data_IF_250653775067
#
_entry.id   IF_250653775067
#
_cell.length_a   1.000
_cell.length_b   1.000
_cell.length_c   1.000
_cell.angle_alpha   90.00
_cell.angle_beta   90.00
_cell.angle_gamma   90.00
#
_symmetry.space_group_name_H-M   'P 1'
#
loop_
_entity.id
_entity.type
_entity.pdbx_description
1 polymer ?
#
# COMPACT_ATOMS: atom_id res chain seq x y z
N UNK A 1 19.41 1.40 -38.56
CA UNK A 1 19.03 2.63 -38.50
C UNK A 1 18.23 3.04 -37.47
N UNK A 2 19.06 3.09 -36.42
CA UNK A 2 18.27 3.40 -35.45
C UNK A 2 17.35 4.41 -35.16
N UNK A 3 15.94 4.46 -34.51
CA UNK A 3 15.28 5.51 -34.70
C UNK A 3 14.90 5.89 -33.22
N UNK A 4 15.32 7.03 -32.72
CA UNK A 4 15.16 7.17 -31.66
C UNK A 4 13.45 7.60 -30.62
N UNK A 5 12.46 6.93 -31.85
CA UNK A 5 11.21 7.95 -30.61
C UNK A 5 10.25 6.44 -30.24
N UNK A 6 10.59 5.35 -29.96
CA UNK A 6 9.89 3.92 -29.33
C UNK A 6 10.02 4.24 -28.10
N UNK A 7 10.83 5.35 -27.08
CA UNK A 7 10.90 5.66 -25.99
C UNK A 7 9.99 6.62 -25.65
N UNK A 8 8.98 7.28 -26.03
CA UNK A 8 8.18 8.04 -25.64
C UNK A 8 6.75 7.93 -25.93
N UNK A 9 5.91 6.83 -24.94
CA UNK A 9 5.27 6.85 -24.08
C UNK A 9 5.06 5.15 -23.46
N UNK A 10 4.99 5.36 -22.44
CA UNK A 10 3.61 5.58 -21.28
C UNK A 10 4.22 6.09 -19.47
N UNK A 11 5.63 6.61 -19.66
CA UNK A 11 5.26 6.89 -18.05
C UNK A 11 4.45 8.06 -18.12
N UNK A 12 3.15 7.34 -17.34
CA UNK A 12 2.03 8.38 -17.14
C UNK A 12 2.57 8.87 -15.63
N UNK A 13 2.59 9.89 -16.15
CA UNK A 13 2.95 11.16 -14.59
C UNK A 13 2.01 10.88 -13.41
N UNK A 14 2.17 10.83 -12.24
CA UNK A 14 1.29 10.83 -11.32
C UNK A 14 -0.03 11.77 -11.76
N UNK A 15 -1.02 11.77 -11.66
CA UNK A 15 -2.01 12.50 -11.45
C UNK A 15 -2.30 13.28 -10.28
N UNK A 16 -1.65 12.83 -9.10
CA UNK A 16 -1.83 13.54 -7.98
C UNK A 16 -0.38 13.18 -7.40
N UNK A 17 0.09 14.39 -6.69
CA UNK A 17 1.13 14.40 -6.43
C UNK A 17 1.13 15.27 -4.81
N UNK A 18 1.79 14.69 -3.44
CA UNK A 18 1.56 15.29 -1.99
C UNK A 18 3.18 15.33 -2.06
N UNK A 19 3.95 16.73 -1.87
CA UNK A 19 4.86 17.24 -1.75
C UNK A 19 5.63 17.24 -0.60
N UNK A 20 4.34 17.20 0.54
CA UNK A 20 4.30 17.46 1.91
C UNK A 20 4.54 16.33 2.53
N UNK A 21 4.54 16.53 3.83
CA UNK A 21 3.62 14.78 5.03
C UNK A 21 2.59 14.87 4.98
N UNK A 22 1.82 13.91 5.13
CA UNK A 22 0.68 13.33 4.65
C UNK A 22 0.32 12.57 5.83
N UNK A 23 -0.87 13.17 6.93
CA UNK A 23 -1.26 12.64 7.93
C UNK A 23 -2.94 12.39 7.71
N UNK A 24 -3.18 10.94 7.57
CA UNK A 24 -4.85 10.73 7.83
C UNK A 24 -4.83 9.66 8.83
N UNK A 25 -4.08 9.99 10.19
CA UNK A 25 -3.87 9.31 11.89
C UNK A 25 -5.71 9.42 11.83
N UNK A 26 -6.23 8.32 12.26
CA UNK A 26 -7.34 8.20 13.14
C UNK A 26 -8.41 8.67 12.07
N UNK A 27 -8.12 8.80 10.79
CA UNK A 27 -9.33 8.99 9.67
C UNK A 27 -10.27 8.06 9.77
N UNK A 28 -11.69 8.21 9.12
CA UNK A 28 -12.60 7.66 9.38
C UNK A 28 -13.13 7.99 7.56
N UNK A 29 -12.74 6.72 6.90
CA UNK A 29 -13.33 7.03 5.88
C UNK A 29 -14.56 6.04 4.90
N UNK A 30 -15.77 6.85 5.31
CA UNK A 30 -17.29 5.82 5.08
C UNK A 30 -18.03 5.74 3.95
N UNK A 31 -16.75 5.58 2.86
CA UNK A 31 -17.43 5.26 1.53
C UNK A 31 -15.88 4.82 0.68
N UNK A 32 -15.97 4.71 -0.22
CA UNK A 32 -14.55 3.86 -1.05
C UNK A 32 -13.82 5.53 -1.16
N UNK A 33 -12.49 5.23 -1.13
CA UNK A 33 -11.46 6.43 -1.54
C UNK A 33 -10.73 5.91 -1.99
N UNK A 34 -10.10 6.48 -3.16
CA UNK A 34 -8.98 6.29 -4.47
C UNK A 34 -8.24 6.81 -3.82
N UNK A 35 -6.69 6.58 -4.25
CA UNK A 35 -5.24 7.51 -4.01
C UNK A 35 -4.81 6.88 -5.39
N UNK A 36 -5.37 5.99 -6.51
CA UNK A 36 -4.60 5.32 -7.35
C UNK A 36 -4.27 6.27 -8.29
N UNK A 37 -2.68 5.92 -8.88
CA UNK A 37 -1.74 6.37 -10.01
C UNK A 37 -1.16 7.63 -8.87
N UNK A 38 -1.43 7.96 -7.78
CA UNK A 38 -0.70 9.02 -6.56
C UNK A 38 0.51 8.70 -6.44
N UNK A 39 1.28 9.79 -6.00
CA UNK A 39 2.97 9.82 -5.54
C UNK A 39 2.95 10.65 -4.19
N UNK A 40 3.31 10.09 -3.35
CA UNK A 40 3.49 10.51 -1.74
C UNK A 40 5.00 11.03 -1.52
N UNK A 41 5.53 11.95 -1.48
CA UNK A 41 7.04 12.14 -1.86
C UNK A 41 7.65 12.80 -0.48
N UNK A 42 6.64 12.43 0.53
CA UNK A 42 7.27 12.68 2.13
C UNK A 42 6.34 11.86 3.17
N UNK A 43 6.60 11.57 4.45
CA UNK A 43 6.18 10.65 5.34
C UNK A 43 4.58 10.98 5.03
N UNK A 44 4.37 9.60 5.28
CA UNK A 44 2.58 9.61 4.57
C UNK A 44 1.85 8.42 6.01
N UNK A 45 1.02 9.27 7.19
CA UNK A 45 0.34 7.95 8.08
C UNK A 45 -0.80 8.10 8.18
N UNK A 46 -1.50 6.79 7.79
CA UNK A 46 -2.62 6.12 7.85
C UNK A 46 -2.78 5.49 9.04
N UNK A 47 -1.84 5.10 10.36
CA UNK A 47 -2.09 4.48 11.63
C UNK A 47 -3.31 4.96 12.72
N UNK A 48 -3.96 3.60 12.71
CA UNK A 48 -5.61 3.68 13.13
C UNK A 48 -6.24 4.48 12.25
N UNK A 49 -6.68 4.33 11.04
CA UNK A 49 -7.31 5.08 10.25
C UNK A 49 -8.41 3.90 9.82
N UNK A 50 -9.24 3.95 9.38
CA UNK A 50 -10.65 2.86 9.46
C UNK A 50 -11.12 3.22 7.99
N UNK A 51 -10.74 2.42 7.00
CA UNK A 51 -11.59 2.16 5.46
C UNK A 51 -13.43 1.08 5.85
N UNK A 52 -14.21 2.30 5.66
CA UNK A 52 -15.44 0.97 5.82
C UNK A 52 -15.77 0.91 4.22
N UNK A 53 -15.17 1.80 3.31
CA UNK A 53 -15.30 1.40 1.38
C UNK A 53 -14.12 0.85 1.11
N UNK A 54 -13.90 0.66 -0.13
CA UNK A 54 -12.74 0.32 -0.83
C UNK A 54 -11.74 1.37 -0.39
N UNK A 55 -10.44 1.04 -0.49
CA UNK A 55 -9.77 1.83 -0.29
C UNK A 55 -8.75 1.49 -1.58
N UNK A 56 -8.15 2.37 -2.17
CA UNK A 56 -7.66 1.83 -3.75
C UNK A 56 -6.64 2.54 -3.83
N UNK A 57 -5.30 1.86 -3.27
CA UNK A 57 -3.89 2.24 -3.72
C UNK A 57 -3.29 1.44 -5.21
N UNK A 58 -4.19 1.44 -5.70
CA UNK A 58 -2.95 0.77 -7.12
C UNK A 58 -2.43 2.12 -8.03
N UNK A 59 -0.78 1.22 -8.26
CA UNK A 59 -0.23 1.89 -8.85
C UNK A 59 0.48 3.38 -7.69
N UNK A 60 0.27 3.63 -6.72
CA UNK A 60 0.39 4.01 -5.66
C UNK A 60 2.54 4.32 -5.50
N UNK A 61 2.65 5.56 -5.55
CA UNK A 61 4.35 5.57 -4.89
C UNK A 61 4.36 6.20 -3.65
N UNK A 62 5.32 6.02 -3.08
CA UNK A 62 5.49 6.56 -1.58
C UNK A 62 6.84 6.80 -1.23
N UNK A 63 7.27 7.50 -1.46
CA UNK A 63 8.66 8.02 -1.35
C UNK A 63 9.64 7.98 0.00
N UNK A 64 8.29 7.71 1.22
CA UNK A 64 9.36 7.94 2.18
C UNK A 64 8.77 7.23 3.31
N UNK A 65 8.67 6.94 4.35
CA UNK A 65 8.31 6.16 5.49
C UNK A 65 7.04 6.16 5.48
N UNK A 66 6.01 5.40 5.27
CA UNK A 66 4.30 4.59 5.27
C UNK A 66 4.19 3.49 6.40
N UNK A 67 3.12 4.68 7.11
CA UNK A 67 2.52 4.27 8.33
C UNK A 67 1.15 3.53 8.20
N UNK A 68 1.04 2.65 8.43
CA UNK A 68 -0.67 1.76 8.59
C UNK A 68 -0.80 1.18 9.55
N UNK A 69 0.37 1.43 10.77
CA UNK A 69 -0.12 0.24 11.58
C UNK A 69 -1.46 0.54 12.59
N UNK A 70 -2.03 -0.33 12.83
CA UNK A 70 -3.45 -0.43 13.86
C UNK A 70 -4.50 0.00 12.94
N UNK A 71 -4.33 0.38 11.10
CA UNK A 71 -5.31 0.68 10.25
C UNK A 71 -6.35 -0.93 10.08
N UNK A 72 -7.32 0.05 10.00
CA UNK A 72 -8.93 -1.12 9.61
C UNK A 72 -9.38 -0.97 8.52
N UNK A 73 -9.39 -1.86 7.36
CA UNK A 73 -9.95 -2.44 6.13
C UNK A 73 -10.99 -3.06 6.14
N UNK A 74 -11.95 -2.54 6.67
CA UNK A 74 -13.15 -3.22 6.51
C UNK A 74 -13.69 -3.65 4.99
N UNK A 75 -13.53 -2.54 4.38
CA UNK A 75 -13.84 -2.50 2.48
C UNK A 75 -12.40 -3.46 2.36
N UNK A 76 -12.75 -3.77 0.65
CA UNK A 76 -11.40 -4.25 0.39
C UNK A 76 -10.11 -2.90 0.30
N UNK A 77 -8.74 -3.75 0.23
CA UNK A 77 -8.18 -2.66 -0.08
C UNK A 77 -6.81 -3.13 -0.86
N UNK A 78 -6.74 -2.43 -2.24
CA UNK A 78 -5.64 -2.82 -3.19
C UNK A 78 -4.81 -1.92 -2.64
N UNK A 79 -3.21 -2.76 -3.17
CA UNK A 79 -2.50 -1.86 -2.97
C UNK A 79 -1.33 -2.83 -4.18
N UNK A 80 -2.22 -2.87 -5.04
CA UNK A 80 -1.48 -3.72 -6.78
C UNK A 80 -0.47 -2.85 -7.37
N UNK A 81 0.63 -3.01 -7.69
CA UNK A 81 1.45 -2.28 -8.42
C UNK A 81 2.18 -1.04 -7.75
N UNK A 82 2.02 -1.37 -6.42
CA UNK A 82 2.24 -0.13 -5.32
C UNK A 82 3.94 -0.68 -5.45
N UNK A 83 4.43 0.58 -4.98
CA UNK A 83 5.64 1.12 -4.69
C UNK A 83 6.20 1.60 -3.32
N UNK A 84 6.63 0.55 -2.33
CA UNK A 84 7.18 1.79 -1.06
C UNK A 84 8.69 1.64 -0.91
N UNK A 85 9.30 3.25 -1.82
CA UNK A 85 10.42 3.12 -1.61
C UNK A 85 11.39 3.46 -0.57
N UNK A 86 10.77 3.64 0.50
CA UNK A 86 11.74 3.65 2.27
C UNK A 86 10.40 2.68 3.00
N UNK A 87 10.40 2.77 4.17
CA UNK A 87 10.02 1.83 5.43
C UNK A 87 8.45 1.45 5.50
N UNK A 88 7.80 0.58 5.17
CA UNK A 88 6.15 0.42 4.88
C UNK A 88 6.15 -0.69 6.59
N UNK A 89 5.47 0.09 7.18
CA UNK A 89 4.94 -0.18 9.01
C UNK A 89 3.07 -0.90 8.89
N UNK A 90 2.75 -2.26 8.14
CA UNK A 90 1.45 -2.58 8.74
C UNK A 90 1.01 -3.26 9.82
N UNK A 91 2.29 -3.24 11.06
CA UNK A 91 1.94 -3.43 12.36
C UNK A 91 0.65 -3.96 12.94
N UNK A 92 -0.23 -4.84 13.63
CA UNK A 92 -1.33 -5.06 14.61
C UNK A 92 -2.71 -3.96 13.12
N UNK A 93 -2.18 -4.24 12.07
CA UNK A 93 -2.91 -3.89 10.88
C UNK A 93 -4.43 -4.97 10.86
N UNK A 94 -6.24 -4.23 10.27
CA UNK A 94 -6.87 -5.67 10.21
C UNK A 94 -7.10 -5.68 9.14
N UNK A 95 -7.46 -6.16 8.39
CA UNK A 95 -7.74 -6.63 6.67
C UNK A 95 -9.15 -7.87 6.95
N UNK A 96 -10.27 -6.73 7.26
CA UNK A 96 -11.45 -8.13 7.31
C UNK A 96 -12.05 -8.07 5.75
N UNK A 97 -11.54 -7.21 4.70
CA UNK A 97 -12.06 -7.40 3.73
C UNK A 97 -10.84 -8.18 2.72
N UNK A 98 -10.68 -8.08 1.22
CA UNK A 98 -9.59 -8.74 0.41
C UNK A 98 -8.52 -7.61 0.99
N UNK A 99 -7.17 -8.16 1.24
CA UNK A 99 -6.04 -7.07 0.90
C UNK A 99 -4.85 -7.68 -0.53
N UNK A 100 -5.06 -6.97 -0.96
CA UNK A 100 -4.77 -7.30 -2.95
C UNK A 100 -3.53 -6.28 -2.37
N UNK A 101 -2.16 -7.24 -2.53
CA UNK A 101 -0.81 -6.57 -2.93
C UNK A 101 0.37 -7.15 -4.00
N UNK A 102 -0.72 -7.81 -4.94
CA UNK A 102 -0.22 -8.07 -6.35
C UNK A 102 0.73 -7.49 -6.64
N UNK A 103 2.03 -8.34 -7.45
CA UNK A 103 2.77 -7.35 -7.90
C UNK A 103 3.87 -5.52 -6.99
N UNK A 104 3.49 -5.77 -5.73
CA UNK A 104 3.40 -4.58 -4.91
C UNK A 104 4.94 -5.28 -4.98
N UNK A 105 5.72 -3.86 -4.66
CA UNK A 105 7.17 -3.82 -4.04
C UNK A 105 7.65 -3.16 -2.86
N UNK A 106 7.98 -3.94 -2.20
CA UNK A 106 8.56 -3.23 -0.96
C UNK A 106 10.23 -3.17 -1.02
N UNK A 107 10.72 -1.54 -1.56
CA UNK A 107 12.12 -1.71 -1.57
C UNK A 107 13.07 -1.23 0.06
N UNK A 108 12.09 -1.06 0.66
CA UNK A 108 12.74 -1.23 2.19
C UNK A 108 12.45 -1.98 3.35
N UNK A 109 12.25 -1.81 4.39
CA UNK A 109 12.00 -2.89 5.39
C UNK A 109 10.70 -2.84 5.61
N UNK A 110 9.41 -4.05 5.32
CA UNK A 110 8.36 -3.76 5.34
C UNK A 110 7.88 -4.55 6.82
N UNK A 111 7.02 -4.20 7.66
CA UNK A 111 6.94 -5.00 9.22
C UNK A 111 5.34 -5.66 8.98
N UNK A 112 4.73 -6.30 8.78
CA UNK A 112 3.48 -6.85 9.37
C UNK A 112 3.10 -7.94 10.74
N UNK A 113 4.01 -7.52 11.06
CA UNK A 113 3.97 -7.89 12.56
C UNK A 113 2.38 -7.68 13.62
N UNK A 114 1.76 -9.41 13.62
CA UNK A 114 1.13 -9.08 14.29
C UNK A 114 -0.63 -8.59 13.03
N UNK A 115 0.03 -8.69 12.08
CA UNK A 115 -1.64 -8.00 10.94
C UNK A 115 -2.20 -9.42 10.87
N UNK A 116 -3.74 -8.85 10.70
CA UNK A 116 -4.46 -9.55 10.90
C UNK A 116 -4.98 -10.11 9.14
N UNK A 117 -5.01 -10.65 8.38
CA UNK A 117 -5.48 -10.80 7.23
C UNK A 117 -6.76 -11.93 7.10
N UNK A 118 -8.12 -11.18 7.90
CA UNK A 118 -9.48 -12.05 7.88
C UNK A 118 -9.80 -12.32 6.75
N UNK A 119 -9.95 -10.94 5.28
CA UNK A 119 -9.93 -11.30 4.52
C UNK A 119 -9.20 -12.24 3.52
N UNK A 120 -9.09 -12.46 1.97
CA UNK A 120 -8.14 -13.21 1.23
C UNK A 120 -6.81 -11.92 1.32
N UNK A 121 -5.39 -12.67 1.78
CA UNK A 121 -4.59 -12.12 1.58
C UNK A 121 -3.84 -12.07 0.07
N UNK A 122 -3.73 -11.35 -0.89
CA UNK A 122 -3.07 -11.88 -2.30
C UNK A 122 -1.78 -11.62 -1.94
N UNK A 123 -0.27 -11.73 -1.68
CA UNK A 123 0.87 -11.77 -2.34
C UNK A 123 1.67 -12.01 -3.33
N UNK A 124 1.09 -12.47 -4.28
CA UNK A 124 1.39 -13.14 -5.64
C UNK A 124 2.33 -11.99 -6.50
N UNK A 125 3.53 -12.17 -6.87
CA UNK A 125 4.39 -11.58 -7.10
C UNK A 125 4.91 -10.13 -6.39
N UNK A 126 5.01 -10.61 -5.15
CA UNK A 126 5.87 -9.48 -4.43
C UNK A 126 6.94 -9.24 -3.92
N UNK A 127 7.96 -8.72 -4.12
CA UNK A 127 8.73 -8.15 -4.54
C UNK A 127 9.31 -7.93 -2.90
N UNK A 128 9.95 -8.18 -2.15
CA UNK A 128 10.76 -7.77 -0.91
C UNK A 128 12.26 -7.95 -0.92
N UNK A 129 12.91 -6.51 -0.91
CA UNK A 129 14.37 -5.95 -1.40
C UNK A 129 15.12 -6.06 0.13
N UNK A 130 14.25 -5.93 1.39
CA UNK A 130 15.01 -6.06 2.68
C UNK A 130 14.68 -6.71 3.72
N UNK A 131 14.42 -6.76 5.35
CA UNK A 131 13.72 -7.20 6.05
C UNK A 131 12.14 -7.23 5.77
N UNK A 132 11.35 -8.32 5.83
CA UNK A 132 10.38 -8.72 5.92
C UNK A 132 9.67 -9.22 7.13
N UNK A 133 8.92 -8.52 8.32
CA UNK A 133 8.19 -9.88 9.33
C UNK A 133 6.79 -9.36 8.88
N UNK A 134 6.68 -11.13 8.69
CA UNK A 134 5.41 -11.50 9.14
C UNK A 134 5.03 -12.24 10.96
N UNK A 135 6.01 -12.15 11.55
CA UNK A 135 6.14 -12.80 12.95
C UNK A 135 4.46 -11.89 13.89
N UNK A 136 3.64 -13.06 13.92
CA UNK A 136 2.80 -12.95 14.61
C UNK A 136 1.89 -12.81 13.61
N UNK A 137 1.49 -12.51 12.29
CA UNK A 137 0.90 -12.29 11.14
C UNK A 137 -0.30 -13.33 11.20
N UNK A 138 -1.81 -12.80 10.90
CA UNK A 138 -2.31 -14.50 10.77
C UNK A 138 -2.96 -14.28 9.53
N UNK A 139 -3.09 -15.77 8.74
CA UNK A 139 -4.23 -15.58 7.13
C UNK A 139 -5.57 -16.19 7.71
N UNK A 140 -6.54 -16.25 7.59
CA UNK A 140 -7.57 -16.66 7.24
C UNK A 140 -7.88 -17.25 6.24
N UNK A 141 -7.55 -16.96 5.25
CA UNK A 141 -7.99 -17.35 3.51
C UNK A 141 -6.36 -17.24 2.84
N UNK A 142 -5.93 -17.96 2.51
CA UNK A 142 -4.59 -17.98 1.49
C UNK A 142 -5.13 -18.32 0.08
N UNK A 143 -4.57 -17.44 -0.89
CA UNK A 143 -5.17 -17.98 -1.96
C UNK A 143 -3.77 -18.82 -2.52
#
# INVERSE_FOLDING_TARGET
>A
MWSPISELSSKKRPKIKFDFSVSFTKAIFGSTVGFKNATFCRETDFSSARFYGEADFEDVKFDSNTNFSRAEFVGEATFMDTEFNDNAIFAVAKFRGCANFWSAKFNRDVNFHAAEFNGLGLFEDVGFSKETSFIGAEFAHTA
#
